data_IF_729116207462
#
_entry.id   IF_729116207462
#
_cell.length_a   1.000
_cell.length_b   1.000
_cell.length_c   1.000
_cell.angle_alpha   90.00
_cell.angle_beta   90.00
_cell.angle_gamma   90.00
#
_symmetry.space_group_name_H-M   'P 1'
#
loop_
_entity.id
_entity.type
_entity.pdbx_description
1 polymer ?
#
# COMPACT_ATOMS: atom_id res chain seq x y z
N UNK A 1 14.75 -2.41 -17.55
CA UNK A 1 13.38 -2.04 -17.22
C UNK A 1 12.53 -1.08 -17.11
N UNK A 2 11.20 -0.75 -17.73
CA UNK A 2 11.00 0.55 -17.31
C UNK A 2 11.30 0.56 -15.68
N UNK A 3 11.26 1.89 -15.25
CA UNK A 3 11.14 2.22 -13.57
C UNK A 3 9.51 1.97 -13.44
N UNK A 4 9.03 1.56 -12.39
CA UNK A 4 7.49 1.06 -11.63
C UNK A 4 7.12 1.88 -11.18
N UNK A 5 6.28 2.52 -11.45
CA UNK A 5 5.86 3.47 -10.01
C UNK A 5 4.96 3.09 -9.36
N UNK A 6 5.35 3.50 -7.81
CA UNK A 6 4.93 3.69 -7.06
C UNK A 6 3.73 4.56 -6.23
N UNK A 7 2.43 4.72 -6.14
CA UNK A 7 1.63 5.95 -5.41
C UNK A 7 1.53 5.45 -3.93
N UNK A 8 2.20 6.85 -3.12
CA UNK A 8 2.29 7.38 -2.13
C UNK A 8 0.60 8.06 -1.81
N UNK A 9 0.13 8.06 -0.83
CA UNK A 9 -1.20 9.00 -0.44
C UNK A 9 -1.02 9.06 0.99
N UNK A 10 -0.55 10.37 1.05
CA UNK A 10 -0.44 10.73 2.59
C UNK A 10 -0.63 12.30 2.46
N UNK A 11 -1.72 12.95 3.76
CA UNK A 11 -1.67 14.27 3.82
C UNK A 11 -0.42 15.02 4.25
N UNK A 12 0.62 14.18 5.15
CA UNK A 12 1.28 14.95 5.81
C UNK A 12 2.68 15.03 5.22
N UNK A 13 2.87 16.06 4.19
CA UNK A 13 4.35 16.67 3.52
C UNK A 13 5.49 15.58 4.24
N UNK A 14 6.10 15.61 5.18
CA UNK A 14 7.13 15.06 5.65
C UNK A 14 7.26 13.58 5.44
N UNK A 15 6.14 12.78 5.87
CA UNK A 15 6.15 12.06 6.10
C UNK A 15 6.18 11.31 4.44
N UNK A 16 5.39 11.80 3.45
CA UNK A 16 5.37 11.88 2.29
C UNK A 16 6.56 11.50 1.47
N UNK A 17 7.26 13.09 1.55
CA UNK A 17 8.46 13.21 1.39
C UNK A 17 9.87 12.20 1.54
N UNK A 18 9.62 11.76 3.12
CA UNK A 18 10.48 10.24 3.24
C UNK A 18 10.21 9.41 2.37
N UNK A 19 8.82 8.65 2.15
CA UNK A 19 8.67 7.60 1.51
C UNK A 19 8.79 8.04 0.18
N UNK A 20 8.92 8.79 -0.50
CA UNK A 20 9.61 9.36 -1.89
C UNK A 20 10.98 8.96 -1.64
N UNK A 21 11.84 9.70 -1.25
CA UNK A 21 13.19 9.36 -1.27
C UNK A 21 13.70 8.27 -1.07
N UNK A 22 13.14 7.47 -0.39
CA UNK A 22 13.42 5.78 0.13
C UNK A 22 12.87 5.66 -1.03
N UNK A 23 12.24 5.14 -1.81
CA UNK A 23 11.30 4.72 -3.06
C UNK A 23 12.06 4.78 -4.52
N UNK A 24 12.41 6.50 -4.30
CA UNK A 24 13.19 7.02 -5.13
C UNK A 24 14.58 6.37 -5.29
N UNK A 25 15.48 6.27 -4.00
CA UNK A 25 16.89 5.71 -4.32
C UNK A 25 16.79 4.06 -4.43
N UNK A 26 15.74 3.51 -3.85
CA UNK A 26 15.65 1.82 -5.12
C UNK A 26 15.35 2.10 -6.58
N UNK A 27 15.29 3.40 -7.15
CA UNK A 27 14.99 3.22 -8.65
C UNK A 27 13.52 2.76 -8.95
N UNK A 28 12.50 3.17 -7.89
CA UNK A 28 10.98 3.77 -8.32
C UNK A 28 10.97 5.09 -8.58
N UNK A 29 10.00 4.92 -9.74
CA UNK A 29 9.01 6.35 -9.97
C UNK A 29 8.28 6.67 -8.89
N UNK A 30 7.90 7.36 -8.52
CA UNK A 30 7.05 8.09 -7.23
C UNK A 30 5.91 9.29 -8.05
N UNK A 31 4.67 8.69 -7.03
CA UNK A 31 3.81 9.91 -7.48
C UNK A 31 3.37 9.97 -5.93
N UNK A 32 2.70 11.54 -5.58
CA UNK A 32 2.22 11.38 -4.40
C UNK A 32 0.89 12.29 -4.47
N UNK A 33 -0.25 12.02 -3.55
CA UNK A 33 -1.12 12.05 -3.22
C UNK A 33 -1.82 12.58 -1.73
N UNK A 34 -2.52 13.74 -1.58
CA UNK A 34 -2.48 14.33 -0.30
C UNK A 34 -3.60 13.83 0.34
N UNK A 35 -4.58 12.68 -0.71
CA UNK A 35 -5.44 12.21 -0.20
C UNK A 35 -6.28 10.96 -1.29
N UNK A 36 -7.15 10.59 -0.48
CA UNK A 36 -7.94 9.47 -1.53
C UNK A 36 -8.54 10.23 -3.47
N UNK A 37 -8.76 10.86 -3.17
CA UNK A 37 -9.82 11.98 -4.05
C UNK A 37 -8.71 11.88 -5.01
N UNK A 38 -7.55 12.85 -4.99
CA UNK A 38 -6.39 12.97 -5.80
C UNK A 38 -5.83 12.01 -6.02
N UNK A 39 -5.74 10.86 -5.28
CA UNK A 39 -5.08 9.22 -5.97
C UNK A 39 -5.85 8.99 -7.07
N UNK A 40 -7.15 8.82 -6.85
CA UNK A 40 -8.17 8.32 -7.47
C UNK A 40 -7.96 9.57 -9.24
N UNK A 41 -7.91 10.61 -9.04
CA UNK A 41 -7.86 11.69 -10.38
C UNK A 41 -6.28 11.00 -10.84
N UNK A 42 -5.02 10.65 -9.73
CA UNK A 42 -3.56 10.21 -10.71
C UNK A 42 -3.88 8.66 -11.49
N UNK A 43 -4.66 8.09 -11.00
CA UNK A 43 -5.30 6.62 -11.38
C UNK A 43 -5.75 6.55 -12.79
N UNK A 44 -5.87 7.91 -13.52
CA UNK A 44 -6.44 8.02 -14.97
C UNK A 44 -5.89 7.66 -15.72
N UNK A 45 -4.15 7.79 -15.18
CA UNK A 45 -3.38 8.10 -16.51
C UNK A 45 -2.21 6.86 -16.28
N UNK A 46 -1.47 6.63 -15.63
CA UNK A 46 -0.64 5.23 -15.43
C UNK A 46 -0.72 4.42 -14.51
N UNK A 47 -1.26 3.43 -14.18
CA UNK A 47 -1.81 2.06 -13.10
C UNK A 47 -0.07 1.65 -12.41
N UNK A 48 -0.46 2.42 -10.91
CA UNK A 48 0.89 2.01 -10.17
C UNK A 48 0.95 0.65 -9.67
N UNK A 49 2.41 0.14 -9.78
CA UNK A 49 2.72 -1.34 -9.20
C UNK A 49 2.33 -1.67 -8.01
N UNK A 50 2.16 -0.78 -6.91
CA UNK A 50 1.54 -0.39 -5.71
C UNK A 50 1.13 0.92 -5.18
N UNK A 51 0.41 0.54 -4.35
CA UNK A 51 0.21 1.83 -3.53
C UNK A 51 0.34 1.94 -2.24
N UNK A 52 0.36 2.74 -1.68
CA UNK A 52 1.02 2.90 -0.35
C UNK A 52 -0.20 4.29 0.56
N UNK A 53 -1.19 3.83 1.63
CA UNK A 53 -1.60 4.52 1.61
C UNK A 53 -2.16 4.95 3.73
N UNK A 54 -1.63 6.05 3.65
CA UNK A 54 -2.38 6.44 5.28
C UNK A 54 -3.57 5.99 5.26
N UNK A 55 -4.37 5.45 6.13
CA UNK A 55 -5.30 5.38 6.57
C UNK A 55 -6.67 6.58 6.80
N UNK A 56 -5.80 7.28 7.96
CA UNK A 56 -6.75 8.83 8.11
C UNK A 56 -6.18 9.69 7.18
N UNK A 57 -6.95 10.49 6.65
CA UNK A 57 -6.60 11.66 5.91
C UNK A 57 -8.06 12.36 5.92
N UNK A 58 -7.61 13.99 5.26
CA UNK A 58 -8.88 14.50 4.99
C UNK A 58 -9.63 14.25 3.26
N UNK A 59 -10.90 14.72 3.35
CA UNK A 59 -11.41 14.81 2.35
C UNK A 59 -11.94 13.32 2.21
N UNK A 60 -11.39 12.51 1.89
CA UNK A 60 -11.78 11.08 0.97
C UNK A 60 -10.12 9.76 2.08
N UNK A 61 -10.70 9.04 3.07
CA UNK A 61 -9.95 8.24 3.81
C UNK A 61 -9.42 7.07 2.76
N UNK A 62 -8.11 6.20 3.78
CA UNK A 62 -7.36 5.57 2.96
C UNK A 62 -8.64 4.35 2.87
N UNK A 63 -9.44 3.53 3.49
CA UNK A 63 -10.76 2.65 3.08
C UNK A 63 -11.74 3.02 1.96
N UNK A 64 -12.12 4.41 2.01
CA UNK A 64 -13.03 4.75 1.49
C UNK A 64 -12.16 4.46 -0.39
N UNK A 65 -10.84 4.81 -0.55
CA UNK A 65 -9.76 5.17 -1.33
C UNK A 65 -9.55 3.17 -1.95
N UNK A 66 -9.59 2.58 -0.65
CA UNK A 66 -9.94 1.36 -0.93
C UNK A 66 -10.75 0.75 -1.61
N UNK A 67 -12.17 1.14 -1.38
CA UNK A 67 -13.54 0.79 -1.67
C UNK A 67 -13.32 1.41 -2.76
N UNK A 68 -12.94 2.39 -3.18
CA UNK A 68 -12.92 2.98 -4.73
C UNK A 68 -12.27 2.21 -6.29
N UNK A 69 -11.19 2.05 -5.19
CA UNK A 69 -9.88 0.97 -6.35
C UNK A 69 -10.56 -0.13 -6.53
N UNK A 70 -11.41 -0.90 -5.28
CA UNK A 70 -11.88 -2.37 -5.49
C UNK A 70 -13.24 -2.40 -6.39
N UNK A 71 -13.79 -1.54 -6.27
CA UNK A 71 -15.02 -1.16 -7.25
C UNK A 71 -14.59 -1.06 -8.81
N UNK A 72 -13.79 -1.14 -9.14
CA UNK A 72 -12.80 -0.20 -10.62
C UNK A 72 -12.31 -1.67 -11.00
N UNK A 73 -12.57 -2.58 -11.72
CA UNK A 73 -11.64 -3.59 -12.58
C UNK A 73 -10.61 -3.15 -13.01
N UNK A 74 -10.26 -1.69 -13.97
CA UNK A 74 -9.12 -1.47 -14.16
C UNK A 74 -7.97 -1.79 -12.92
N UNK A 75 -8.61 -0.93 -11.45
CA UNK A 75 -7.82 -0.79 -10.32
C UNK A 75 -7.74 -1.98 -9.28
N UNK A 76 -8.52 -2.70 -9.49
CA UNK A 76 -8.93 -3.69 -8.19
C UNK A 76 -7.77 -5.05 -8.14
N UNK A 77 -7.22 -4.97 -9.31
CA UNK A 77 -5.28 -5.67 -9.00
C UNK A 77 -4.40 -4.97 -8.72
N UNK A 78 -4.51 -3.82 -8.47
CA UNK A 78 -3.32 -2.93 -7.48
C UNK A 78 -3.22 -3.13 -6.37
N UNK A 79 -1.76 -3.78 -5.75
CA UNK A 79 -1.37 -4.05 -4.48
C UNK A 79 -2.27 -2.85 -3.90
N UNK A 80 -2.49 -2.82 -2.58
CA UNK A 80 -2.97 -1.70 -1.90
C UNK A 80 -2.45 -1.97 -0.37
N UNK A 81 -1.47 -1.13 0.00
CA UNK A 81 -1.08 -1.33 1.41
C UNK A 81 -1.41 -0.15 2.27
N UNK A 82 -2.21 -0.45 3.59
CA UNK A 82 -2.12 0.78 4.30
C UNK A 82 -1.14 0.69 4.81
N UNK A 83 -0.29 2.14 5.65
CA UNK A 83 1.23 2.42 6.29
C UNK A 83 0.64 3.87 7.22
N UNK A 84 0.25 3.19 8.65
CA UNK A 84 -0.44 3.91 9.26
C UNK A 84 -0.10 4.02 10.64
N UNK A 85 -0.01 5.01 12.13
CA UNK A 85 -0.43 4.75 12.76
C UNK A 85 -1.31 4.28 13.92
N UNK A 86 -2.40 3.62 13.26
CA UNK A 86 -3.32 3.57 13.43
C UNK A 86 -3.89 2.11 13.88
N UNK A 87 -4.33 1.48 14.64
CA UNK A 87 -4.40 -0.10 14.76
C UNK A 87 -4.82 -0.61 13.47
N UNK A 88 -4.64 -2.02 13.01
CA UNK A 88 -4.52 -2.75 11.79
C UNK A 88 -6.20 -3.16 12.50
N UNK A 89 -6.60 -3.35 13.27
CA UNK A 89 -7.83 -4.36 13.42
C UNK A 89 -8.93 -3.00 13.48
N UNK A 90 -8.44 -1.61 13.87
CA UNK A 90 -9.81 -0.53 13.58
C UNK A 90 -9.59 -0.47 11.82
N UNK A 91 -8.14 -0.34 11.27
CA UNK A 91 -8.48 -0.24 9.46
C UNK A 91 -9.09 -1.48 9.24
N UNK A 92 -8.65 -2.74 9.35
CA UNK A 92 -9.55 -4.49 9.22
C UNK A 92 -10.89 -4.11 9.13
N UNK A 93 -11.84 -3.69 10.06
CA UNK A 93 -12.83 -3.34 10.26
C UNK A 93 -13.87 -2.41 9.51
N UNK A 94 -13.30 -1.57 8.99
CA UNK A 94 -13.63 -0.59 8.25
C UNK A 94 -13.07 -0.94 6.26
N UNK A 95 -12.17 -1.70 6.10
CA UNK A 95 -11.43 -2.34 4.97
C UNK A 95 -11.31 -3.67 4.88
N UNK A 96 -11.62 -4.60 4.74
CA UNK A 96 -10.99 -6.11 4.74
C UNK A 96 -9.91 -6.24 3.22
N UNK A 97 -10.07 -5.91 2.05
CA UNK A 97 -9.59 -6.11 0.84
C UNK A 97 -8.32 -5.41 0.63
N UNK A 98 -7.50 -5.03 2.06
CA UNK A 98 -6.13 -4.63 1.82
C UNK A 98 -5.04 -5.59 1.16
N UNK A 99 -3.95 -5.54 1.06
CA UNK A 99 -3.37 -6.65 0.77
C UNK A 99 -1.52 -6.78 1.99
N UNK A 100 -1.17 -5.50 2.47
CA UNK A 100 -0.50 -5.31 3.47
C UNK A 100 -0.74 -4.17 4.37
N UNK A 101 -0.49 -3.68 5.73
CA UNK A 101 -0.34 -3.39 6.61
C UNK A 101 0.87 -3.05 7.46
N UNK A 102 1.67 -1.73 7.05
CA UNK A 102 2.61 -1.19 8.06
C UNK A 102 2.62 -0.41 8.71
N UNK A 103 3.01 -0.84 9.66
CA UNK A 103 2.84 0.05 11.10
C UNK A 103 4.08 1.31 11.32
N UNK A 104 3.27 2.35 11.46
CA UNK A 104 4.26 3.43 11.77
C UNK A 104 4.88 3.52 13.16
N UNK A 105 6.25 3.84 13.28
CA UNK A 105 6.75 4.00 12.88
C UNK A 105 7.40 2.92 11.58
N UNK A 106 8.11 3.60 10.23
CA UNK A 106 8.10 2.31 8.97
C UNK A 106 10.16 2.15 9.21
N UNK A 107 9.81 0.27 9.20
CA UNK A 107 10.67 -0.04 9.34
C UNK A 107 11.62 -0.08 7.42
N UNK A 108 12.77 0.82 7.13
CA UNK A 108 12.71 0.96 5.92
C UNK A 108 13.32 0.37 5.28
N UNK A 109 14.02 -0.90 5.44
CA UNK A 109 14.15 -2.46 4.68
C UNK A 109 13.33 -3.49 4.52
N UNK A 110 11.85 -3.17 5.70
CA UNK A 110 10.87 -3.97 4.99
C UNK A 110 9.84 -3.75 4.61
N UNK A 111 9.32 -2.41 4.11
CA UNK A 111 8.69 -1.84 3.28
C UNK A 111 9.00 -1.67 1.63
N UNK A 112 10.46 -1.41 1.84
CA UNK A 112 11.51 -1.92 0.50
C UNK A 112 11.38 -3.44 0.21
N UNK A 113 11.31 -4.78 1.25
CA UNK A 113 11.36 -5.82 1.13
C UNK A 113 9.82 -6.09 0.16
N UNK A 114 9.01 -5.49 1.26
CA UNK A 114 7.46 -5.73 0.25
C UNK A 114 6.96 -4.66 -0.79
N UNK A 115 7.38 -3.51 -0.88
CA UNK A 115 7.56 -2.66 -2.25
C UNK A 115 7.70 -3.74 -3.18
N UNK A 116 9.01 -4.64 -3.36
CA UNK A 116 9.96 -5.16 -4.38
C UNK A 116 9.00 -6.42 -4.28
N UNK A 117 8.26 -7.20 -3.55
CA UNK A 117 7.52 -8.37 -3.73
C UNK A 117 6.57 -8.13 -4.66
N UNK A 118 5.53 -7.28 -4.15
CA UNK A 118 4.69 -6.58 -5.02
C UNK A 118 4.90 -6.14 -6.32
N UNK A 119 6.00 -5.48 -6.52
CA UNK A 119 6.13 -4.82 -8.05
C UNK A 119 6.96 -6.47 -8.46
N UNK A 120 7.46 -7.63 -8.08
CA UNK A 120 7.48 -8.82 -8.39
C UNK A 120 6.35 -9.43 -9.48
N UNK A 121 5.51 -9.73 -8.11
CA UNK A 121 4.30 -10.72 -8.16
C UNK A 121 2.93 -10.22 -8.74
N UNK A 122 2.92 -8.53 -8.49
CA UNK A 122 1.73 -8.36 -8.29
C UNK A 122 0.51 -8.45 -7.14
N UNK A 123 -0.79 -7.90 -6.89
CA UNK A 123 -1.73 -8.33 -5.88
C UNK A 123 -1.68 -10.20 -5.87
N UNK A 124 -1.31 -10.55 -4.85
CA UNK A 124 -1.27 -12.08 -4.40
C UNK A 124 -3.62 -12.58 -4.49
N UNK A 125 -3.37 -13.52 -5.67
CA UNK A 125 -4.48 -14.31 -5.64
C UNK A 125 -5.16 -14.30 -4.51
N UNK A 126 -6.57 -14.23 -3.88
CA UNK A 126 -7.13 -14.20 -2.61
C UNK A 126 -7.25 -15.43 -1.67
N UNK A 127 -6.86 -16.53 -2.67
CA UNK A 127 -6.24 -17.83 -2.03
C UNK A 127 -4.94 -18.14 -1.34
N UNK A 128 -4.11 -17.34 -1.71
CA UNK A 128 -2.67 -17.15 -1.63
C UNK A 128 -2.43 -16.13 -0.24
N UNK A 129 -3.57 -15.34 0.20
CA UNK A 129 -3.76 -14.65 1.41
C UNK A 129 -4.09 -15.14 2.50
N UNK A 130 -4.86 -16.16 1.93
CA UNK A 130 -5.45 -16.97 2.75
C UNK A 130 -4.73 -18.17 3.24
N UNK A 131 -3.69 -18.64 3.30
CA UNK A 131 -2.29 -19.34 3.39
C UNK A 131 -1.60 -19.00 4.40
N UNK A 132 -1.99 -19.60 5.87
CA UNK A 132 -1.08 -19.40 6.99
C UNK A 132 0.29 -19.43 7.00
N UNK A 133 0.71 -20.34 5.91
CA UNK A 133 2.29 -20.58 6.13
C UNK A 133 3.04 -19.63 5.55
N UNK A 134 2.53 -19.16 3.78
CA UNK A 134 3.15 -18.32 2.97
C UNK A 134 3.41 -16.72 4.47
N UNK A 135 1.81 -16.19 4.91
CA UNK A 135 1.70 -15.24 5.62
C UNK A 135 2.81 -15.67 7.10
N UNK A 136 2.98 -16.52 7.37
CA UNK A 136 3.93 -16.68 8.88
C UNK A 136 4.99 -16.54 8.29
N UNK A 137 5.54 -17.31 7.22
CA UNK A 137 7.37 -16.95 6.27
C UNK A 137 6.88 -15.38 6.26
N UNK A 138 6.27 -14.94 5.65
CA UNK A 138 6.48 -13.39 5.16
C UNK A 138 6.47 -12.27 6.82
N UNK A 139 5.45 -12.92 7.50
CA UNK A 139 5.82 -11.83 9.09
C UNK A 139 6.52 -12.09 9.48
N UNK A 140 7.52 -13.36 9.70
CA UNK A 140 9.22 -13.54 10.45
C UNK A 140 10.31 -12.73 9.22
N UNK A 141 10.04 -12.37 8.01
CA UNK A 141 10.71 -12.10 7.39
C UNK A 141 10.81 -10.42 7.48
N UNK A 142 9.57 -10.16 7.73
CA UNK A 142 9.02 -8.58 7.56
C UNK A 142 8.85 -7.50 8.82
N UNK A 143 9.41 -7.23 9.34
CA UNK A 143 9.34 -6.91 10.56
C UNK A 143 8.40 -4.91 10.21
N UNK A 144 7.50 -5.23 11.71
CA UNK A 144 6.41 -3.90 11.26
C UNK A 144 5.43 -4.42 10.02
N UNK A 145 5.02 -5.35 9.33
CA UNK A 145 4.09 -5.64 8.23
C UNK A 145 3.48 -6.84 8.61
N UNK A 146 2.51 -6.66 8.49
CA UNK A 146 0.93 -7.70 9.08
C UNK A 146 0.30 -7.70 7.55
N UNK A 147 -0.22 -8.59 7.60
CA UNK A 147 -1.40 -9.14 6.18
C UNK A 147 -2.50 -9.29 6.89
N UNK A 148 -3.42 -8.89 6.48
CA UNK A 148 -5.13 -9.11 6.46
C UNK A 148 -5.02 -10.53 7.29
N UNK A 149 -6.02 -10.72 8.41
CA UNK A 149 -6.54 -12.37 8.43
C UNK A 149 -7.19 -12.60 7.17
N UNK A 150 -7.32 -13.95 7.33
CA UNK A 150 -7.80 -14.88 6.06
C UNK A 150 -9.09 -14.91 6.73
#
# INVERSE_FOLDING_TARGET
MPMKLILIVEDEYGNAEVLQMLLEAEGYRVAAAANGKAALDLLGGEKPAAILSDFMMPHMTGSELGLALRANPALADIPFVFVSASDEAVVHELFKDYDAFVKKPIEAESLLQLVAHFVANGRPAEQDRRDPEVDRSMRLLLRGVKFPPG
#
